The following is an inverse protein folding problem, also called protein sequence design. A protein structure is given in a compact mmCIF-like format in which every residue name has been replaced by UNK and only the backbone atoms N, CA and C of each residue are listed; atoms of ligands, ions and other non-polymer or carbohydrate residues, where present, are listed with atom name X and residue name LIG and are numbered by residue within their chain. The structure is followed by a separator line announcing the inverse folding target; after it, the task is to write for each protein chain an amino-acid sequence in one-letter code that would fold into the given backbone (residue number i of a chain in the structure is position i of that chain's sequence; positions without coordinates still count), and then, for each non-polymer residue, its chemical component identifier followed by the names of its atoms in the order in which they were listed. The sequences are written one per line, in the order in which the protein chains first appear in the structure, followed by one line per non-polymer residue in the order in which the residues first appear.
data_IF_993493218147
#
_entry.id   IF_993493218147
#
_cell.length_a   1.000
_cell.length_b   1.000
_cell.length_c   1.000
_cell.angle_alpha   90.00
_cell.angle_beta   90.00
_cell.angle_gamma   90.00
#
_symmetry.space_group_name_H-M   'P 1'
#
loop_
_entity.id
_entity.type
_entity.pdbx_description
1 polymer ?
#
# COMPACT_ATOMS: atom_id res chain seq x y z
N UNK A 1 5.10 -17.79 -30.87
CA UNK A 1 4.76 -18.46 -29.38
C UNK A 1 3.53 -17.93 -28.71
N UNK A 2 2.74 -18.11 -28.85
CA UNK A 2 1.05 -17.33 -28.19
C UNK A 2 0.59 -18.32 -27.55
N UNK A 3 1.25 -19.00 -26.07
CA UNK A 3 1.07 -19.15 -24.91
C UNK A 3 0.08 -17.88 -24.16
N UNK A 4 -0.88 -17.53 -24.56
CA UNK A 4 -2.21 -16.56 -23.97
C UNK A 4 -2.28 -16.87 -22.90
N UNK A 5 -2.08 -16.35 -21.79
CA UNK A 5 -2.56 -16.77 -20.47
C UNK A 5 -4.13 -16.21 -20.45
N UNK A 6 -4.71 -17.27 -20.10
CA UNK A 6 -6.15 -17.23 -19.97
C UNK A 6 -6.14 -16.23 -18.32
N UNK A 7 -5.30 -15.90 -17.74
CA UNK A 7 -5.24 -15.60 -16.32
C UNK A 7 -5.73 -14.19 -16.13
N UNK A 8 -6.34 -13.65 -15.48
CA UNK A 8 -6.27 -12.34 -14.88
C UNK A 8 -5.65 -11.31 -14.28
N UNK A 9 -5.02 -10.59 -14.96
CA UNK A 9 -3.86 -9.67 -14.30
C UNK A 9 -3.77 -8.21 -14.29
N UNK A 10 -3.51 -7.87 -13.40
CA UNK A 10 -3.21 -6.17 -12.82
C UNK A 10 -1.89 -5.83 -12.90
N UNK A 11 -1.26 -4.99 -13.82
CA UNK A 11 -0.07 -4.34 -14.03
C UNK A 11 0.04 -3.37 -12.96
N UNK A 12 1.56 -3.22 -12.07
CA UNK A 12 1.79 -2.40 -11.39
C UNK A 12 2.94 -1.39 -12.40
N UNK A 13 2.82 -0.11 -12.07
CA UNK A 13 3.91 0.67 -12.63
C UNK A 13 5.15 0.73 -11.80
N UNK A 14 5.00 0.81 -10.46
CA UNK A 14 6.25 0.44 -9.51
C UNK A 14 6.09 -1.31 -9.17
N UNK A 15 7.31 -1.67 -8.91
CA UNK A 15 7.31 -2.84 -8.05
C UNK A 15 6.52 -2.91 -7.03
N UNK A 16 5.61 -4.01 -7.06
CA UNK A 16 5.00 -4.51 -5.59
C UNK A 16 6.07 -5.20 -4.59
N UNK A 17 5.39 -4.88 -3.48
CA UNK A 17 6.21 -5.86 -2.59
C UNK A 17 5.18 -6.58 -1.47
N UNK A 18 3.92 -6.27 -1.41
CA UNK A 18 3.08 -6.79 -0.63
C UNK A 18 1.40 -6.72 -1.16
N UNK A 19 0.44 -7.70 -0.70
CA UNK A 19 -0.75 -7.74 -1.15
C UNK A 19 -1.07 -8.43 0.02
N UNK A 20 -2.65 -7.73 0.38
CA UNK A 20 -3.57 -8.46 1.15
C UNK A 20 -4.86 -7.99 0.68
N UNK A 21 -5.76 -9.57 1.07
CA UNK A 21 -7.33 -9.15 0.71
C UNK A 21 -7.79 -8.30 1.57
N UNK A 22 -8.96 -7.45 0.81
CA UNK A 22 -9.68 -6.27 2.14
C UNK A 22 -10.50 -7.28 3.38
N UNK A 23 -11.01 -7.65 3.95
CA UNK A 23 -11.42 -8.52 4.92
C UNK A 23 -12.63 -7.83 5.10
N UNK A 24 -12.94 -6.64 5.27
CA UNK A 24 -13.87 -6.21 5.99
C UNK A 24 -14.75 -6.07 4.24
N UNK A 25 -14.31 -6.19 3.37
CA UNK A 25 -15.35 -5.66 1.86
C UNK A 25 -15.95 -7.48 1.89
N UNK A 26 -17.36 -7.51 2.58
CA UNK A 26 -17.88 -8.94 2.19
C UNK A 26 -18.82 -9.14 0.68
N UNK A 27 -18.39 -7.80 -0.15
CA UNK A 27 -18.98 -7.60 -1.04
C UNK A 27 -18.69 -8.05 -2.72
N UNK A 28 -17.42 -7.92 -2.27
CA UNK A 28 -16.71 -8.18 -3.35
C UNK A 28 -15.24 -8.39 -2.89
N UNK A 29 -14.70 -9.38 -4.18
CA UNK A 29 -13.22 -9.74 -4.41
C UNK A 29 -12.06 -8.55 -3.85
N UNK A 30 -12.08 -7.82 -2.89
CA UNK A 30 -10.67 -6.66 -3.74
C UNK A 30 -9.36 -7.04 -2.16
N UNK A 31 -9.16 -6.16 -2.79
CA UNK A 31 -6.66 -6.67 -2.64
C UNK A 31 -6.69 -5.27 -2.46
N UNK A 32 -5.45 -4.90 -1.09
CA UNK A 32 -4.29 -3.82 -1.36
C UNK A 32 -3.35 -4.31 -1.27
N UNK A 33 -2.42 -3.20 -2.43
CA UNK A 33 -1.03 -4.08 -2.99
C UNK A 33 -0.40 -2.67 -2.59
N UNK A 34 1.17 -2.75 -2.28
CA UNK A 34 1.99 -1.78 -1.62
C UNK A 34 2.97 -1.75 -2.14
N UNK A 35 3.99 -0.95 -2.93
CA UNK A 35 4.86 -0.68 -3.58
C UNK A 35 6.31 -0.31 -2.64
N UNK A 36 7.15 -1.12 -3.57
CA UNK A 36 8.68 -0.77 -2.68
C UNK A 36 9.66 0.45 -4.12
N UNK A 37 9.71 1.47 -3.79
CA UNK A 37 10.58 2.43 -4.42
C UNK A 37 11.57 3.13 -3.89
N UNK A 38 12.62 3.55 -3.89
CA UNK A 38 13.65 4.17 -3.55
C UNK A 38 13.93 5.56 -4.34
N UNK A 39 13.34 5.25 -5.48
CA UNK A 39 13.50 6.73 -6.25
C UNK A 39 12.12 7.69 -6.56
N UNK A 40 11.08 7.09 -6.28
CA UNK A 40 9.84 7.35 -6.42
C UNK A 40 8.83 7.13 -5.49
N UNK A 41 7.83 7.95 -5.53
CA UNK A 41 7.32 8.11 -4.28
C UNK A 41 6.24 6.98 -4.49
N UNK A 42 5.79 6.05 -3.18
CA UNK A 42 5.11 4.82 -2.91
C UNK A 42 4.39 4.99 -3.44
N UNK A 43 3.26 3.83 -3.31
CA UNK A 43 1.67 3.89 -4.04
C UNK A 43 1.26 2.40 -3.28
N UNK A 44 0.24 2.85 -2.80
CA UNK A 44 -0.74 1.43 -2.36
C UNK A 44 -2.42 2.11 -3.30
N UNK A 45 -2.48 0.90 -3.60
CA UNK A 45 -3.61 0.17 -4.71
C UNK A 45 -4.51 -0.42 -4.48
N UNK A 46 -6.07 0.08 -4.52
CA UNK A 46 -7.13 -0.92 -4.44
C UNK A 46 -7.62 -1.20 -5.41
N UNK A 47 -7.23 -2.33 -5.64
CA UNK A 47 -7.99 -3.59 -6.36
C UNK A 47 -9.02 -4.35 -6.41
N UNK A 48 -9.58 -4.11 -7.19
CA UNK A 48 -11.54 -4.93 -6.81
C UNK A 48 -11.62 -5.72 -8.13
N UNK A 49 -11.80 -7.33 -8.53
CA UNK A 49 -12.04 -7.91 -9.21
C UNK A 49 -13.53 -7.38 -9.46
N UNK A 50 -13.82 -7.11 -11.03
CA UNK A 50 -14.91 -7.12 -11.48
C UNK A 50 -16.47 -8.31 -11.01
N UNK A 51 -17.00 -7.82 -11.25
CA UNK A 51 -18.87 -8.38 -11.13
C UNK A 51 -18.91 -9.48 -11.94
N UNK A 52 -18.08 -9.49 -12.86
CA UNK A 52 -18.24 -10.42 -14.17
C UNK A 52 -17.12 -11.55 -13.72
N UNK A 53 -15.89 -11.47 -12.76
CA UNK A 53 -14.94 -12.18 -12.72
C UNK A 53 -13.72 -12.07 -13.89
N UNK A 54 -13.62 -11.29 -14.72
CA UNK A 54 -12.91 -11.10 -16.05
C UNK A 54 -11.79 -10.21 -16.22
N UNK A 55 -12.17 -9.19 -14.76
CA UNK A 55 -10.74 -8.30 -14.91
C UNK A 55 -10.50 -7.74 -13.31
N UNK A 56 -9.70 -7.66 -13.12
CA UNK A 56 -9.02 -6.38 -12.04
C UNK A 56 -9.31 -5.24 -12.50
N UNK A 57 -9.60 -4.14 -11.29
CA UNK A 57 -9.75 -2.75 -11.99
C UNK A 57 -9.08 -1.96 -10.61
N UNK A 58 -8.63 -0.89 -10.69
CA UNK A 58 -7.90 0.06 -9.53
C UNK A 58 -9.30 1.11 -9.19
N UNK A 59 -9.15 0.84 -8.27
CA UNK A 59 -10.41 1.85 -7.33
C UNK A 59 -10.23 2.93 -6.61
N UNK A 60 -8.23 2.89 -6.30
CA UNK A 60 -8.23 3.50 -5.28
C UNK A 60 -6.26 3.58 -5.57
N UNK A 61 -5.97 4.90 -5.71
CA UNK A 61 -4.23 4.51 -5.75
C UNK A 61 -4.11 5.57 -5.39
N UNK A 62 -2.98 5.80 -3.98
CA UNK A 62 -2.75 6.66 -2.99
C UNK A 62 -1.61 6.55 -2.76
N UNK A 63 -0.93 7.90 -2.07
CA UNK A 63 0.27 7.98 -2.24
C UNK A 63 0.90 7.21 -0.90
N UNK A 64 1.81 7.24 -0.45
CA UNK A 64 2.54 6.63 0.49
C UNK A 64 4.23 6.77 0.74
N UNK A 65 4.54 7.50 1.81
CA UNK A 65 5.67 8.59 1.64
C UNK A 65 6.63 7.29 2.10
N UNK A 66 6.92 6.26 2.64
CA UNK A 66 7.83 5.51 3.10
C UNK A 66 7.83 4.17 1.88
N UNK A 67 8.61 3.40 2.21
CA UNK A 67 8.85 1.79 1.30
C UNK A 67 7.59 1.19 2.34
N UNK A 68 6.96 0.34 1.23
CA UNK A 68 5.97 -0.43 2.16
C UNK A 68 6.56 -1.64 2.19
N UNK A 69 6.95 -1.89 2.95
CA UNK A 69 7.34 -3.81 3.77
C UNK A 69 6.53 -4.96 3.58
N UNK A 70 5.12 -4.03 4.45
CA UNK A 70 3.88 -5.44 4.46
C UNK A 70 3.04 -4.65 5.08
N UNK A 71 1.76 -4.60 4.54
CA UNK A 71 0.26 -4.51 5.17
C UNK A 71 -0.76 -5.53 5.48
N UNK A 72 -1.85 -5.11 6.05
CA UNK A 72 -2.96 -5.77 6.62
C UNK A 72 -3.89 -4.49 6.45
N UNK A 73 -5.40 -5.24 5.84
CA UNK A 73 -6.39 -4.77 5.99
C UNK A 73 -6.90 -5.36 7.33
N UNK A 74 -7.77 -4.09 7.78
CA UNK A 74 -8.87 -4.14 9.23
C UNK A 74 -9.94 -5.22 8.92
N UNK A 75 -10.07 -5.93 9.70
CA UNK A 75 -11.32 -7.13 9.60
C UNK A 75 -12.97 -7.12 9.78
N UNK A 76 -12.60 -5.38 10.09
CA UNK A 76 -14.24 -4.74 10.61
C UNK A 76 -14.24 -4.06 9.85
N UNK A 77 -13.60 -2.63 9.60
CA UNK A 77 -13.51 -1.69 8.21
C UNK A 77 -12.58 -2.05 7.41
N UNK A 78 -13.82 -1.77 5.87
CA UNK A 78 -12.48 -2.50 4.48
C UNK A 78 -11.97 -1.07 4.01
N UNK A 79 -12.32 0.44 4.77
CA UNK A 79 -11.43 1.29 4.33
C UNK A 79 -9.88 1.77 5.80
N UNK A 80 -9.78 0.72 6.35
CA UNK A 80 -8.85 0.68 7.46
C UNK A 80 -7.90 -0.39 6.82
N UNK A 81 -6.76 -0.02 7.46
CA UNK A 81 -5.63 -0.90 6.95
C UNK A 81 -3.93 -0.54 7.48
N UNK A 82 -3.24 -1.30 8.12
CA UNK A 82 -1.92 -1.14 8.92
C UNK A 82 -0.73 -1.15 7.50
N UNK A 83 0.35 -0.53 7.44
CA UNK A 83 1.20 -0.88 6.97
C UNK A 83 2.80 -0.75 7.70
N UNK A 84 3.26 -1.89 7.66
CA UNK A 84 5.01 -1.81 8.27
C UNK A 84 6.00 -1.35 6.96
N UNK A 85 6.76 -0.31 7.28
CA UNK A 85 7.60 0.51 6.10
C UNK A 85 8.62 0.83 6.88
N UNK A 86 9.68 1.11 5.77
CA UNK A 86 11.12 1.67 6.18
C UNK A 86 11.00 2.97 5.88
N UNK A 87 11.36 3.77 6.61
CA UNK A 87 11.77 5.20 6.44
C UNK A 87 12.97 5.81 5.82
N UNK A 88 13.01 5.78 4.57
CA UNK A 88 14.50 6.09 3.73
C UNK A 88 14.76 7.40 4.72
N UNK A 89 15.22 8.28 5.33
CA UNK A 89 15.65 9.59 5.61
C UNK A 89 16.56 9.91 4.30
N UNK A 90 16.05 10.42 3.15
CA UNK A 90 16.80 10.44 2.31
C UNK A 90 18.51 12.01 2.39
N UNK A 91 19.19 11.17 1.46
CA UNK A 91 20.34 11.59 1.69
C UNK A 91 21.17 12.94 2.67
N UNK A 92 19.97 13.78 2.70
CA UNK A 92 20.92 15.10 3.78
C UNK A 92 20.29 14.86 4.71
N UNK A 93 19.65 14.07 5.66
CA UNK A 93 19.56 13.35 6.86
C UNK A 93 20.42 12.15 7.16
N UNK A 94 20.97 12.09 6.45
CA UNK A 94 22.14 11.14 6.13
C UNK A 94 23.22 11.58 7.51
N UNK A 95 23.76 13.08 6.97
CA UNK A 95 24.43 13.64 7.68
C UNK A 95 24.49 13.57 9.42
N UNK A 96 23.55 13.49 10.09
CA UNK A 96 22.98 14.00 11.14
C UNK A 96 21.86 12.79 11.73
N UNK A 97 21.70 12.11 11.18
CA UNK A 97 21.10 10.88 12.15
C UNK A 97 21.32 9.35 11.80
N UNK A 98 22.22 8.72 12.66
CA UNK A 98 22.22 7.07 12.17
C UNK A 98 20.85 6.23 12.32
N UNK A 99 21.38 6.06 10.77
CA UNK A 99 20.43 4.43 10.37
C UNK A 99 19.30 4.38 10.08
N UNK A 100 18.90 3.46 9.10
CA UNK A 100 17.71 3.18 8.38
C UNK A 100 16.32 3.02 9.90
N UNK A 101 15.41 3.73 9.83
CA UNK A 101 13.81 3.48 10.95
C UNK A 101 13.17 2.57 10.40
N UNK A 102 12.55 1.91 11.07
CA UNK A 102 11.49 0.77 10.22
C UNK A 102 10.28 1.46 11.37
N UNK A 103 9.00 1.47 10.58
CA UNK A 103 8.00 1.37 11.42
C UNK A 103 6.39 1.28 11.50
N UNK A 104 5.55 1.25 11.84
CA UNK A 104 4.54 1.05 11.49
C UNK A 104 3.25 2.19 11.65
N UNK A 105 2.56 2.21 10.90
CA UNK A 105 1.25 3.02 10.90
C UNK A 105 -0.06 2.39 10.19
N UNK A 106 -1.75 3.01 10.74
CA UNK A 106 -2.80 2.97 10.45
C UNK A 106 -3.12 4.01 10.15
N UNK A 107 -3.79 3.35 8.46
CA UNK A 107 -4.53 4.44 7.37
C UNK A 107 -5.48 4.33 7.35
N UNK A 108 -6.37 5.12 7.14
CA UNK A 108 -8.06 5.47 6.44
C UNK A 108 -8.00 5.48 5.17
N UNK A 109 -8.69 4.74 4.56
CA UNK A 109 -9.17 5.48 2.51
C UNK A 109 -10.18 6.41 2.64
N UNK A 110 -9.97 7.47 2.48
CA UNK A 110 -11.06 8.32 2.59
C UNK A 110 -12.43 8.23 1.50
N UNK A 111 -13.38 8.56 1.94
CA UNK A 111 -14.85 8.13 1.49
C UNK A 111 -15.22 8.09 -0.39
N UNK A 112 -14.28 9.50 -1.11
CA UNK A 112 -14.42 9.75 -1.90
C UNK A 112 -13.48 9.28 -3.02
N UNK A 113 -12.99 7.70 -2.83
CA UNK A 113 -11.46 7.45 -3.71
C UNK A 113 -12.33 7.39 -4.92
N UNK A 114 -11.31 7.38 -6.17
CA UNK A 114 -11.70 6.94 -7.51
C UNK A 114 -12.65 8.40 -8.70
N UNK A 115 -12.34 9.34 -7.58
CA UNK A 115 -12.24 11.06 -8.01
C UNK A 115 -10.75 11.44 -8.92
N UNK A 116 -10.71 12.07 -9.73
CA UNK A 116 -9.85 13.07 -10.72
C UNK A 116 -8.31 13.59 -9.68
N UNK A 117 -8.99 13.88 -8.46
CA UNK A 117 -7.79 14.25 -7.24
C UNK A 117 -8.37 14.01 -6.19
N UNK A 118 -7.98 12.03 -6.55
CA UNK A 118 -8.07 11.02 -5.19
C UNK A 118 -7.40 11.37 -3.81
N UNK A 119 -8.28 11.65 -2.64
CA UNK A 119 -8.05 12.15 -1.52
C UNK A 119 -6.52 11.45 -0.90
N UNK A 120 -5.70 12.11 -0.32
CA UNK A 120 -4.81 11.05 0.42
C UNK A 120 -4.53 10.53 1.53
N UNK A 121 -4.60 9.07 1.69
CA UNK A 121 -4.53 8.33 2.90
C UNK A 121 -4.53 9.10 3.88
N UNK A 122 -5.22 9.40 5.30
CA UNK A 122 -5.33 9.69 6.35
C UNK A 122 -4.82 8.80 7.19
N UNK A 123 -3.41 9.49 8.18
CA UNK A 123 -2.43 8.70 8.81
C UNK A 123 -3.66 8.71 9.96
N UNK A 124 -4.49 7.81 10.77
CA UNK A 124 -4.99 7.60 11.63
C UNK A 124 -4.49 7.53 13.31
N UNK A 125 -3.21 6.09 13.23
CA UNK A 125 -2.34 6.23 14.29
C UNK A 125 -1.05 5.42 13.94
N UNK A 126 -0.20 5.80 14.48
CA UNK A 126 1.19 5.13 14.17
C UNK A 126 1.92 4.49 15.48
N UNK A 127 2.88 3.43 15.34
CA UNK A 127 3.12 2.70 16.20
C UNK A 127 4.88 3.44 16.43
N UNK A 128 4.24 4.04 16.97
CA UNK A 128 5.85 5.09 17.06
C UNK A 128 7.01 4.44 17.76
N UNK A 129 5.88 4.13 19.14
CA UNK A 129 6.57 3.65 20.48
C UNK A 129 7.38 2.42 19.84
N UNK A 130 7.68 1.84 18.51
CA UNK A 130 8.64 0.84 18.35
C UNK A 130 9.20 0.92 17.00
N UNK A 131 9.54 1.92 16.95
CA UNK A 131 10.52 2.40 16.10
C UNK A 131 11.92 2.59 16.69
N UNK A 132 12.49 1.21 15.78
CA UNK A 132 14.28 0.53 16.17
C UNK A 132 14.66 0.86 15.08
N UNK A 133 15.94 1.04 15.04
CA UNK A 133 17.33 0.64 14.35
C UNK A 133 17.41 -0.63 13.84
N UNK A 134 17.85 -0.64 12.56
CA UNK A 134 18.32 -2.14 12.34
C UNK A 134 19.33 -2.31 12.62
N UNK A 135 19.50 -3.72 13.63
CA UNK A 135 20.94 -3.63 13.60
C UNK A 135 21.87 -5.31 13.15
N UNK A 136 22.29 -4.58 12.28
CA UNK A 136 23.01 -6.01 10.84
C UNK A 136 24.71 -6.62 11.76
#
# INVERSE_FOLDING_TARGET
MQGGSTGIGYGLKYQARCIADVKADTDHTSFIAGTLSLKEENEVHLIRLSSGGTELVCEGLFSHPNEIWDLSSCPFDQRIFSTVFSSDTGLIMRLAVEGESYGAAIWQIPELYGQLNSPQLERIGSLDAHNSKIKW
#
